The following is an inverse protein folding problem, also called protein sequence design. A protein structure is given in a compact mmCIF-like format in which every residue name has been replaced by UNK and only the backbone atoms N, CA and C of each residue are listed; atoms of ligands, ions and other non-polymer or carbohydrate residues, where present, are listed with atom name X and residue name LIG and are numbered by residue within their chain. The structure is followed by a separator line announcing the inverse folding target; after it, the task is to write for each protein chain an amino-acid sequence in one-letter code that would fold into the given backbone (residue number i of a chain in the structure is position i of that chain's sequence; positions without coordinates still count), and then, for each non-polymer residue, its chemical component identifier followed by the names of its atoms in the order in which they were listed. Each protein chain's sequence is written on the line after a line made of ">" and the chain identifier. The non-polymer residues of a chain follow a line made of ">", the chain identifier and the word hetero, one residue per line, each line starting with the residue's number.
data_IF_717647674163
#
_entry.id   IF_717647674163
#
_cell.length_a   1.000
_cell.length_b   1.000
_cell.length_c   1.000
_cell.angle_alpha   90.00
_cell.angle_beta   90.00
_cell.angle_gamma   90.00
#
_symmetry.space_group_name_H-M   'P 1'
#
loop_
_entity.id
_entity.type
_entity.pdbx_description
1 polymer ?
#
# COMPACT_ATOMS: atom_id res chain seq x y z
N UNK A 1 -9.55 -3.21 16.39
CA UNK A 1 -8.69 -4.28 17.07
C UNK A 1 -8.37 -5.20 16.21
N UNK A 2 -7.41 -6.28 16.21
CA UNK A 2 -7.00 -7.01 15.09
C UNK A 2 -8.16 -8.11 15.04
N UNK A 3 -7.93 -9.26 14.04
CA UNK A 3 -9.27 -10.01 13.48
C UNK A 3 -8.84 -10.81 14.14
N UNK A 4 -9.98 -11.86 14.82
CA UNK A 4 -10.00 -13.37 15.35
C UNK A 4 -9.04 -14.17 14.14
N UNK A 5 -8.71 -15.35 15.03
CA UNK A 5 -7.46 -16.56 13.67
C UNK A 5 -9.06 -17.20 13.03
N UNK A 6 -9.95 -16.99 14.05
CA UNK A 6 -11.27 -17.48 12.96
C UNK A 6 -11.79 -16.63 11.96
N UNK A 7 -11.85 -15.30 12.47
CA UNK A 7 -12.19 -14.09 11.04
C UNK A 7 -11.66 -14.70 10.33
N UNK A 8 -10.68 -14.74 10.45
CA UNK A 8 -9.27 -14.26 9.30
C UNK A 8 -9.46 -15.41 8.11
N UNK A 9 -9.68 -17.07 8.76
CA UNK A 9 -9.57 -17.98 8.33
C UNK A 9 -11.04 -17.97 7.21
N UNK A 10 -12.08 -17.44 7.84
CA UNK A 10 -13.55 -16.90 7.19
C UNK A 10 -13.56 -16.48 5.67
N UNK A 11 -12.60 -15.39 6.54
CA UNK A 11 -12.38 -14.66 4.99
C UNK A 11 -11.38 -15.36 3.70
N UNK A 12 -10.45 -15.90 4.12
CA UNK A 12 -9.56 -16.75 3.35
C UNK A 12 -10.54 -17.66 2.78
N UNK A 13 -11.02 -18.50 3.29
CA UNK A 13 -12.05 -19.55 2.55
C UNK A 13 -13.30 -19.18 1.45
N UNK A 14 -13.72 -17.99 1.65
CA UNK A 14 -14.47 -16.95 0.83
C UNK A 14 -13.68 -16.68 -0.33
N UNK A 15 -12.33 -16.20 -0.44
CA UNK A 15 -11.46 -16.07 -1.61
C UNK A 15 -11.25 -17.37 -2.90
N UNK A 16 -11.09 -17.18 -3.92
CA UNK A 16 -10.52 -17.91 -4.90
C UNK A 16 -9.51 -17.64 -4.67
N UNK A 17 -8.78 -18.81 -5.05
CA UNK A 17 -7.28 -19.02 -5.21
C UNK A 17 -6.35 -17.30 -5.87
N UNK A 18 -6.00 -16.38 -4.96
CA UNK A 18 -5.66 -14.99 -5.12
C UNK A 18 -4.19 -15.50 -6.28
N UNK A 19 -4.03 -14.48 -7.44
CA UNK A 19 -2.98 -14.62 -8.26
C UNK A 19 -3.21 -13.32 -8.64
N UNK A 20 -1.98 -12.27 -9.25
CA UNK A 20 -1.78 -11.42 -9.44
C UNK A 20 -0.25 -10.31 -9.29
N UNK A 21 -0.27 -9.13 -9.80
CA UNK A 21 0.81 -8.34 -9.55
C UNK A 21 0.85 -7.19 -8.64
N UNK A 22 2.24 -7.06 -8.75
CA UNK A 22 2.44 -5.06 -7.75
C UNK A 22 1.43 -4.48 -9.88
N UNK A 23 0.99 -3.45 -9.38
CA UNK A 23 0.65 -2.79 -10.82
C UNK A 23 0.73 -1.57 -10.60
N UNK A 24 1.58 -0.78 -12.21
CA UNK A 24 1.25 0.79 -11.99
C UNK A 24 1.32 0.84 -14.09
N UNK A 25 0.49 1.44 -14.25
CA UNK A 25 0.41 1.33 -15.89
C UNK A 25 1.87 2.05 -16.49
N UNK A 26 1.95 1.37 -17.75
CA UNK A 26 3.44 1.32 -18.41
C UNK A 26 3.36 2.98 -18.61
N UNK A 27 2.48 3.87 -18.46
CA UNK A 27 2.83 5.49 -19.27
C UNK A 27 3.03 6.67 -17.62
N UNK A 28 2.80 5.37 -16.26
CA UNK A 28 2.98 6.17 -15.33
C UNK A 28 4.19 5.56 -14.62
N UNK A 29 5.47 6.50 -13.92
CA UNK A 29 6.67 5.56 -13.62
C UNK A 29 6.49 5.69 -11.82
N UNK A 30 5.29 6.20 -11.01
CA UNK A 30 5.13 6.36 -9.77
C UNK A 30 3.68 5.86 -9.19
N UNK A 31 3.33 6.07 -7.94
CA UNK A 31 2.11 6.16 -7.86
C UNK A 31 1.54 7.49 -8.04
N UNK A 32 2.46 8.71 -7.68
CA UNK A 32 1.70 10.34 -7.81
C UNK A 32 1.57 10.48 -9.61
N UNK A 33 1.96 9.80 -10.79
CA UNK A 33 1.52 10.16 -11.71
C UNK A 33 0.88 9.20 -12.24
N UNK A 34 0.81 7.99 -11.52
CA UNK A 34 -0.84 7.22 -11.56
C UNK A 34 -2.16 8.00 -11.38
N UNK A 35 -2.30 8.76 -10.51
CA UNK A 35 -2.98 8.92 -9.71
C UNK A 35 -3.65 10.44 -9.54
N UNK A 36 -2.62 11.50 -10.36
CA UNK A 36 -2.80 13.02 -10.42
C UNK A 36 -3.92 12.98 -11.55
N UNK A 37 -4.72 13.91 -11.64
CA UNK A 37 -5.92 13.82 -12.51
C UNK A 37 -5.07 14.46 -13.97
N UNK A 38 -4.21 14.93 -13.85
CA UNK A 38 -3.61 15.85 -15.04
C UNK A 38 -2.32 14.61 -15.53
N UNK A 39 -2.18 13.38 -14.85
CA UNK A 39 -1.23 12.15 -15.88
C UNK A 39 -2.39 10.74 -15.75
N UNK A 40 -3.43 10.91 -15.07
CA UNK A 40 -3.93 9.53 -15.04
C UNK A 40 -4.30 8.94 -16.53
N UNK A 41 -3.81 8.55 -16.84
CA UNK A 41 -4.02 7.57 -18.60
C UNK A 41 -5.11 6.35 -18.21
N UNK A 42 -6.67 6.75 -18.23
CA UNK A 42 -7.81 5.53 -18.27
C UNK A 42 -7.14 4.54 -19.25
N UNK A 43 -7.13 4.81 -20.44
CA UNK A 43 -6.56 4.30 -21.30
C UNK A 43 -5.69 3.06 -21.68
N UNK A 44 -4.91 3.57 -21.03
CA UNK A 44 -4.06 2.38 -20.73
C UNK A 44 -3.82 1.93 -19.36
N UNK A 45 -4.36 2.19 -18.30
CA UNK A 45 -4.75 1.33 -17.52
C UNK A 45 -5.62 0.16 -17.70
N UNK A 46 -6.80 0.34 -18.69
CA UNK A 46 -7.49 -0.18 -18.89
C UNK A 46 -7.43 -1.55 -19.85
N UNK A 47 -6.42 -1.06 -21.40
CA UNK A 47 -5.80 -1.57 -21.71
C UNK A 47 -5.20 -3.39 -20.30
N UNK A 48 -4.23 -2.67 -19.64
CA UNK A 48 -3.02 -3.26 -19.33
C UNK A 48 -3.91 -3.98 -18.13
N UNK A 49 -5.11 -3.44 -17.75
CA UNK A 49 -6.21 -4.35 -16.98
C UNK A 49 -7.02 -5.59 -17.71
N UNK A 50 -7.07 -5.42 -18.98
CA UNK A 50 -7.29 -6.50 -20.02
C UNK A 50 -6.25 -7.77 -19.57
N UNK A 51 -5.13 -7.11 -20.20
CA UNK A 51 -3.89 -8.08 -20.20
C UNK A 51 -3.57 -9.07 -19.10
N UNK A 52 -4.37 -8.51 -17.49
CA UNK A 52 -4.07 -8.80 -16.81
C UNK A 52 -4.83 -9.99 -16.38
N UNK A 53 -5.99 -9.91 -16.35
CA UNK A 53 -7.70 -10.70 -16.89
C UNK A 53 -7.17 -12.16 -17.82
N UNK A 54 -6.91 -11.67 -18.98
CA UNK A 54 -6.49 -12.30 -19.90
C UNK A 54 -5.13 -13.69 -19.34
N UNK A 55 -4.38 -13.17 -18.17
CA UNK A 55 -3.78 -13.75 -17.84
C UNK A 55 -3.71 -14.62 -16.67
N UNK A 56 -5.46 -14.51 -16.50
CA UNK A 56 -5.86 -15.18 -14.99
C UNK A 56 -5.83 -14.61 -13.96
N UNK A 57 -5.41 -13.13 -13.90
CA UNK A 57 -5.17 -12.36 -12.77
C UNK A 57 -7.02 -12.48 -11.73
N UNK A 58 -6.85 -12.08 -10.50
CA UNK A 58 -7.97 -11.78 -9.51
C UNK A 58 -7.29 -10.77 -8.85
N UNK A 59 -6.33 -10.34 -8.40
CA UNK A 59 -5.81 -9.56 -7.54
C UNK A 59 -4.79 -8.67 -7.90
N UNK A 60 -4.54 -7.63 -7.88
CA UNK A 60 -3.50 -5.94 -8.03
C UNK A 60 -3.07 -6.30 -7.15
N UNK A 61 -1.95 -5.33 -6.36
CA UNK A 61 -1.18 -4.85 -5.71
C UNK A 61 -1.06 -3.14 -5.64
N UNK A 62 -1.12 -2.41 -5.22
CA UNK A 62 -1.69 -1.16 -6.20
C UNK A 62 -1.27 0.14 -5.13
N UNK A 63 -0.43 0.76 -5.32
CA UNK A 63 0.31 1.98 -4.11
C UNK A 63 -0.37 3.34 -3.94
N UNK A 64 -0.61 3.94 -3.22
CA UNK A 64 -1.13 4.97 -3.41
C UNK A 64 -0.26 6.13 -2.57
N UNK A 65 -0.26 7.41 -2.53
CA UNK A 65 0.81 8.27 -1.81
C UNK A 65 0.26 9.48 -1.43
N UNK A 66 0.24 9.71 0.41
CA UNK A 66 -0.07 10.93 1.00
C UNK A 66 -0.30 11.93 0.46
N UNK A 67 0.66 12.47 -0.29
CA UNK A 67 0.78 14.23 -1.33
C UNK A 67 -0.59 13.52 -2.05
N UNK A 68 -1.33 12.84 -2.61
CA UNK A 68 -2.33 12.90 -3.39
C UNK A 68 -3.56 13.34 -2.92
N UNK A 69 -3.45 13.38 -1.19
CA UNK A 69 -4.57 13.31 -0.48
C UNK A 69 -4.90 15.30 0.10
N UNK A 70 -3.44 15.72 -0.45
CA UNK A 70 -3.52 17.78 -0.62
C UNK A 70 -4.53 18.04 -1.23
N UNK A 71 -4.88 16.71 -2.46
CA UNK A 71 -6.01 16.98 -3.71
C UNK A 71 -7.22 16.24 -3.27
N UNK A 72 -7.83 15.78 -2.42
CA UNK A 72 -8.36 14.56 -2.05
C UNK A 72 -9.50 14.43 -3.40
N UNK A 73 -10.60 14.99 -3.53
CA UNK A 73 -11.25 15.10 -4.38
C UNK A 73 -10.98 14.83 -5.89
N UNK A 74 -10.22 15.31 -6.32
CA UNK A 74 -9.67 14.88 -7.70
C UNK A 74 -8.73 13.55 -7.39
N UNK A 75 -8.41 13.35 -6.50
CA UNK A 75 -7.23 12.08 -6.71
C UNK A 75 -8.53 11.15 -6.03
N UNK A 76 -9.45 11.20 -5.18
CA UNK A 76 -10.92 10.27 -4.99
C UNK A 76 -11.63 9.71 -6.81
N UNK A 77 -11.72 10.92 -7.44
CA UNK A 77 -12.42 10.59 -8.90
C UNK A 77 -11.53 9.55 -9.70
N UNK A 78 -10.29 10.02 -9.43
CA UNK A 78 -9.23 9.12 -10.50
C UNK A 78 -8.90 7.64 -9.92
N UNK A 79 -8.76 6.96 -8.43
CA UNK A 79 -9.10 6.08 -7.84
C UNK A 79 -9.81 5.50 -7.87
N UNK A 80 -11.61 6.31 -8.12
CA UNK A 80 -12.83 5.43 -8.05
C UNK A 80 -12.71 4.52 -9.43
N UNK A 81 -12.25 5.83 -10.55
CA UNK A 81 -12.34 5.06 -11.84
C UNK A 81 -11.33 3.94 -12.22
N UNK A 82 -9.99 4.00 -11.15
CA UNK A 82 -9.31 2.44 -10.88
C UNK A 82 -10.29 1.52 -10.74
N UNK A 83 -10.89 1.84 -9.32
CA UNK A 83 -11.19 0.11 -8.62
C UNK A 83 -12.59 0.15 -9.56
N UNK A 84 -13.35 0.66 -10.70
CA UNK A 84 -14.67 0.60 -11.40
C UNK A 84 -13.91 -0.22 -12.71
N UNK A 85 -12.97 0.49 -13.14
CA UNK A 85 -11.91 -0.87 -14.18
C UNK A 85 -11.68 -1.64 -13.51
N UNK A 86 -10.98 -2.19 -12.42
CA UNK A 86 -11.05 -3.58 -11.76
C UNK A 86 -11.61 -4.39 -11.56
N UNK A 87 -12.82 -3.84 -10.77
CA UNK A 87 -14.52 -4.21 -10.95
C UNK A 87 -15.20 -5.19 -12.02
N UNK A 88 -14.85 -4.42 -13.38
CA UNK A 88 -15.82 -4.77 -14.40
C UNK A 88 -14.87 -6.20 -15.11
N UNK A 89 -13.34 -6.04 -14.35
CA UNK A 89 -12.77 -7.20 -14.81
C UNK A 89 -12.51 -8.23 -13.70
N UNK A 90 -13.48 -8.35 -12.53
CA UNK A 90 -13.24 -9.26 -11.39
C UNK A 90 -12.12 -9.15 -10.71
N UNK A 91 -11.31 -8.14 -10.95
CA UNK A 91 -9.74 -7.91 -10.14
C UNK A 91 -10.36 -7.27 -8.83
N UNK A 92 -10.26 -7.99 -7.48
CA UNK A 92 -10.05 -7.00 -6.60
C UNK A 92 -8.34 -6.25 -5.95
N UNK A 93 -7.82 -5.19 -6.00
CA UNK A 93 -7.06 -4.49 -5.64
C UNK A 93 -6.56 -4.79 -4.42
N UNK A 94 -4.94 -5.09 -3.77
CA UNK A 94 -4.50 -4.57 -2.55
C UNK A 94 -4.34 -3.28 -2.56
N UNK A 95 -4.36 -2.19 -1.41
CA UNK A 95 -4.01 -0.84 -1.52
C UNK A 95 -2.97 -0.66 -0.60
N UNK A 96 -1.78 -0.04 -1.12
CA UNK A 96 -0.79 0.19 -0.19
C UNK A 96 -0.99 2.03 0.27
N UNK A 97 -0.57 2.12 1.63
CA UNK A 97 -1.17 3.46 1.83
C UNK A 97 0.45 3.94 2.04
N UNK A 98 1.52 3.89 2.93
CA UNK A 98 2.26 4.34 3.35
C UNK A 98 3.57 3.19 2.84
N UNK A 99 4.88 3.55 2.73
CA UNK A 99 6.01 2.78 1.95
C UNK A 99 7.61 3.33 2.31
N UNK A 100 8.65 2.89 2.85
CA UNK A 100 9.50 2.67 3.42
C UNK A 100 10.70 2.34 2.42
N UNK A 101 10.18 1.88 1.22
CA UNK A 101 11.07 0.71 0.28
C UNK A 101 11.91 1.68 -0.83
N UNK A 102 10.75 2.34 -1.22
CA UNK A 102 10.99 3.51 -2.17
C UNK A 102 11.90 4.63 -2.34
N UNK A 103 12.38 5.41 -3.08
CA UNK A 103 13.47 6.26 -3.35
C UNK A 103 13.03 7.51 -2.83
N UNK A 104 13.38 8.16 -1.42
CA UNK A 104 12.95 9.55 -0.51
C UNK A 104 12.77 10.95 -1.46
N UNK A 105 11.93 11.93 -1.42
CA UNK A 105 11.66 13.32 -1.32
C UNK A 105 10.55 12.94 -2.79
N UNK A 106 9.59 12.65 -2.50
CA UNK A 106 8.24 12.73 -3.25
C UNK A 106 8.08 13.98 -3.39
N UNK A 107 7.31 14.53 -4.71
CA UNK A 107 7.09 15.92 -4.89
C UNK A 107 5.49 15.79 -6.06
N UNK A 108 4.51 16.06 -5.84
CA UNK A 108 3.54 16.37 -6.66
C UNK A 108 3.89 17.12 -7.97
N UNK A 109 3.25 16.84 -9.16
CA UNK A 109 3.25 17.71 -10.52
C UNK A 109 4.23 16.47 -11.28
N UNK A 110 4.45 16.99 -12.34
CA UNK A 110 5.44 16.13 -13.20
C UNK A 110 6.52 15.64 -12.47
N UNK A 111 6.05 14.14 -12.92
CA UNK A 111 7.45 13.16 -12.60
C UNK A 111 8.29 13.08 -13.45
N UNK A 112 9.85 12.45 -12.83
CA UNK A 112 10.98 12.19 -13.84
C UNK A 112 10.72 11.02 -14.74
N UNK A 113 11.43 11.65 -15.95
CA UNK A 113 11.68 10.18 -16.74
C UNK A 113 12.46 8.91 -16.48
N UNK A 114 11.98 7.43 -16.73
CA UNK A 114 12.34 6.08 -16.19
C UNK A 114 13.97 6.57 -16.40
N UNK A 115 14.63 5.43 -15.48
CA UNK A 115 16.20 5.47 -15.74
C UNK A 115 16.15 4.15 -16.42
N UNK A 116 16.72 3.91 -17.70
CA UNK A 116 16.70 2.46 -18.55
C UNK A 116 17.90 1.57 -17.13
N UNK A 117 17.39 0.46 -17.31
CA UNK A 117 18.36 -0.19 -16.25
C UNK A 117 18.18 -0.66 -14.74
N UNK A 118 17.87 0.79 -14.44
CA UNK A 118 17.23 0.75 -12.49
C UNK A 118 16.26 0.43 -12.56
N UNK A 119 15.87 -0.34 -11.60
CA UNK A 119 14.98 -1.07 -10.99
C UNK A 119 13.98 -0.22 -10.40
N UNK A 120 12.58 0.11 -10.43
CA UNK A 120 11.65 1.53 -10.06
C UNK A 120 12.77 2.75 -9.97
N UNK A 121 12.85 3.12 -10.73
CA UNK A 121 13.60 4.36 -10.93
C UNK A 121 12.89 5.50 -10.31
N UNK A 122 11.98 5.75 -10.65
CA UNK A 122 10.85 6.96 -10.14
C UNK A 122 9.91 6.66 -8.74
N UNK A 123 9.70 5.54 -8.70
CA UNK A 123 8.91 5.39 -7.14
C UNK A 123 9.43 5.52 -6.15
N UNK A 124 7.93 6.26 -5.18
CA UNK A 124 8.35 7.21 -3.96
C UNK A 124 7.93 6.45 -3.05
N UNK A 125 8.80 6.88 -1.70
CA UNK A 125 8.28 6.77 -0.20
C UNK A 125 7.33 7.56 -0.21
N UNK A 126 6.22 6.97 0.65
CA UNK A 126 5.06 7.81 1.53
C UNK A 126 4.73 7.45 2.72
N UNK A 127 5.03 8.19 3.75
CA UNK A 127 5.50 9.84 3.32
C UNK A 127 6.86 9.74 3.00
N UNK A 128 7.29 10.77 2.30
CA UNK A 128 8.62 10.82 2.43
C UNK A 128 9.95 10.90 3.70
N UNK A 129 10.87 9.97 3.59
CA UNK A 129 12.00 10.18 4.50
C UNK A 129 12.22 11.40 5.26
N UNK A 130 11.76 12.22 4.96
CA UNK A 130 11.80 13.51 5.48
C UNK A 130 10.73 13.90 6.81
N UNK A 131 9.62 12.95 6.63
CA UNK A 131 8.55 13.14 7.46
C UNK A 131 8.61 12.05 8.17
N UNK A 132 9.11 10.90 8.10
CA UNK A 132 9.43 9.56 9.34
C UNK A 132 10.60 10.07 9.81
N UNK A 133 11.82 10.97 9.37
CA UNK A 133 13.00 11.37 10.37
C UNK A 133 11.85 12.47 11.40
N UNK A 134 11.54 13.33 10.49
CA UNK A 134 10.77 14.14 11.63
C UNK A 134 9.74 13.37 12.99
N UNK A 135 9.00 12.84 12.41
CA UNK A 135 7.81 11.63 13.72
C UNK A 135 9.05 11.63 14.63
N UNK A 136 10.22 10.37 13.75
CA UNK A 136 10.68 9.80 14.78
C UNK A 136 11.56 10.92 15.87
N UNK A 137 11.93 11.91 15.55
CA UNK A 137 12.79 12.92 16.09
C UNK A 137 11.84 13.90 16.92
N UNK A 138 10.63 13.48 16.75
CA UNK A 138 9.45 14.47 17.47
C UNK A 138 9.40 15.36 17.47
N UNK A 139 9.89 15.95 16.32
CA UNK A 139 10.01 17.39 15.57
C UNK A 139 9.05 17.67 14.33
N UNK A 140 8.13 17.16 13.83
CA UNK A 140 6.64 16.64 13.31
C UNK A 140 5.89 18.10 13.36
N UNK A 141 5.60 18.86 12.43
CA UNK A 141 4.46 20.01 12.29
C UNK A 141 3.09 19.42 12.77
N UNK A 142 2.50 19.77 13.63
CA UNK A 142 0.84 19.15 14.28
C UNK A 142 0.38 18.61 13.03
N UNK A 143 0.26 19.97 11.70
CA UNK A 143 -0.68 20.05 10.81
C UNK A 143 -0.21 18.88 9.68
N UNK A 144 0.98 18.94 9.71
CA UNK A 144 1.79 17.63 8.69
C UNK A 144 1.10 16.59 9.29
N UNK A 145 1.50 16.07 10.65
CA UNK A 145 0.89 14.55 11.51
C UNK A 145 -0.27 14.59 11.35
N UNK A 146 -1.79 15.91 11.41
CA UNK A 146 -2.96 15.60 11.26
C UNK A 146 -3.11 15.35 9.64
N UNK A 147 -2.60 15.82 8.73
CA UNK A 147 -2.32 15.58 6.91
C UNK A 147 -2.33 14.11 7.03
N UNK A 148 -1.09 13.49 7.61
CA UNK A 148 -1.07 12.16 7.30
C UNK A 148 -2.18 11.18 8.06
N UNK A 149 -2.43 11.16 9.38
CA UNK A 149 -3.62 10.76 10.10
C UNK A 149 -4.92 10.81 9.53
N UNK A 150 -5.18 11.90 8.43
CA UNK A 150 -6.44 12.33 7.36
C UNK A 150 -6.03 10.91 6.07
N UNK A 151 -5.09 10.97 5.70
CA UNK A 151 -5.35 10.26 4.69
C UNK A 151 -5.29 8.73 4.95
N UNK A 152 -5.05 8.80 5.77
CA UNK A 152 -5.02 7.31 6.44
C UNK A 152 -6.37 6.40 6.66
N UNK A 153 -7.12 7.29 7.54
CA UNK A 153 -7.95 7.50 8.23
C UNK A 153 -9.48 7.79 7.14
N UNK A 154 -9.16 8.66 6.66
CA UNK A 154 -9.88 9.26 5.70
C UNK A 154 -9.73 7.75 4.04
N UNK A 155 -9.07 7.46 3.60
CA UNK A 155 -8.76 5.90 3.23
C UNK A 155 -9.60 5.06 3.52
N UNK A 156 -9.76 4.59 4.67
CA UNK A 156 -9.62 3.60 5.07
C UNK A 156 -11.66 3.39 5.61
N UNK A 157 -11.88 4.79 6.20
CA UNK A 157 -13.26 5.15 6.33
C UNK A 157 -14.32 5.48 4.72
N UNK A 158 -13.62 5.98 4.07
CA UNK A 158 -14.43 6.56 2.83
C UNK A 158 -14.27 4.96 1.80
N UNK A 159 -13.90 4.14 2.11
CA UNK A 159 -13.90 2.92 1.43
C UNK A 159 -14.13 1.90 2.78
N UNK A 160 -14.75 1.88 3.51
CA UNK A 160 -14.66 0.60 4.69
C UNK A 160 -15.35 -0.38 4.70
N UNK A 161 -16.24 -0.31 3.78
CA UNK A 161 -17.18 -1.37 3.15
C UNK A 161 -17.29 -1.75 1.34
N UNK A 162 -16.54 -1.18 0.73
CA UNK A 162 -16.19 -1.02 -0.85
C UNK A 162 -16.04 -2.45 -1.04
N UNK A 163 -16.58 -3.29 -2.05
CA UNK A 163 -16.27 -5.00 -2.10
C UNK A 163 -15.35 -4.58 -3.11
N UNK A 164 -14.87 -3.91 -3.66
CA UNK A 164 -14.03 -3.61 -5.06
C UNK A 164 -12.39 -3.65 -4.28
N UNK A 165 -12.73 -3.47 -3.36
CA UNK A 165 -10.89 -3.37 -2.55
C UNK A 165 -10.64 -4.89 -1.70
N UNK A 166 -9.67 -5.53 -1.82
CA UNK A 166 -9.31 -6.89 -1.52
C UNK A 166 -9.15 -6.56 0.12
N UNK A 167 -8.06 -6.05 0.49
CA UNK A 167 -7.45 -5.79 1.54
C UNK A 167 -6.77 -4.32 1.56
N UNK A 168 -6.04 -3.97 2.90
CA UNK A 168 -5.35 -3.22 2.79
C UNK A 168 -4.34 -3.12 3.55
N UNK A 169 -2.70 -3.30 2.60
CA UNK A 169 -1.65 -3.16 3.32
C UNK A 169 -0.98 -1.73 3.98
N UNK A 170 -1.42 -1.48 5.21
CA UNK A 170 -1.00 -0.04 5.56
C UNK A 170 -0.11 0.36 5.68
N UNK A 171 1.15 0.44 6.05
CA UNK A 171 2.58 0.18 5.72
C UNK A 171 3.36 -0.89 4.52
N UNK A 172 4.03 -0.54 3.66
CA UNK A 172 4.43 -1.48 2.58
C UNK A 172 5.95 -1.14 3.07
N UNK A 173 6.89 -2.41 3.58
CA UNK A 173 8.22 -2.43 4.75
C UNK A 173 9.03 -1.64 4.76
N UNK A 174 8.19 -1.18 6.03
CA UNK A 174 8.83 -0.12 7.30
C UNK A 174 10.26 -0.74 7.42
N UNK A 175 11.05 0.79 7.11
CA UNK A 175 12.21 0.14 7.88
C UNK A 175 13.70 -0.02 6.94
N UNK A 176 13.09 -0.02 5.51
CA UNK A 176 13.70 -0.12 4.84
C UNK A 176 14.14 1.05 4.14
N UNK A 177 15.16 0.89 3.03
CA UNK A 177 15.70 2.11 2.98
C UNK A 177 17.01 3.25 3.65
N UNK A 178 17.20 2.47 4.37
CA UNK A 178 18.27 2.51 5.84
C UNK A 178 17.18 3.42 7.02
N UNK A 179 16.01 3.49 7.10
CA UNK A 179 14.92 4.32 8.01
C UNK A 179 14.88 3.30 9.01
N UNK A 180 15.54 1.48 9.21
CA UNK A 180 15.49 1.11 10.35
C UNK A 180 14.41 1.50 11.75
N UNK A 181 14.85 1.45 12.72
CA UNK A 181 13.73 1.88 13.76
C UNK A 181 13.06 3.41 13.83
N UNK A 182 13.95 4.26 12.64
CA UNK A 182 13.35 5.07 12.72
C UNK A 182 11.89 5.71 11.93
N UNK A 183 11.27 4.02 11.43
CA UNK A 183 10.20 3.82 10.80
C UNK A 183 8.90 3.19 12.01
N UNK A 184 9.79 2.77 13.17
CA UNK A 184 8.66 2.24 14.38
C UNK A 184 7.37 3.48 14.76
N UNK A 185 8.10 4.74 15.21
CA UNK A 185 7.24 5.43 15.56
C UNK A 185 6.45 6.03 14.70
N UNK A 186 5.96 5.92 13.33
CA UNK A 186 4.90 6.37 12.37
C UNK A 186 3.89 4.93 12.26
N UNK A 187 4.78 3.79 12.51
CA UNK A 187 4.15 2.37 12.16
C UNK A 187 3.00 2.57 13.01
N UNK A 188 3.61 2.44 14.35
CA UNK A 188 3.00 2.66 15.65
C UNK A 188 1.65 3.76 15.50
N UNK A 189 1.54 5.05 15.09
CA UNK A 189 0.61 5.74 14.73
C UNK A 189 -0.35 5.53 13.73
N UNK A 190 0.30 4.69 12.63
CA UNK A 190 -0.56 4.24 11.38
C UNK A 190 -1.61 3.13 11.93
N UNK A 191 -0.94 1.87 12.80
CA UNK A 191 -1.55 1.14 13.33
C UNK A 191 -2.84 1.32 14.01
N UNK A 192 -2.30 2.86 14.86
CA UNK A 192 -3.62 3.41 15.76
C UNK A 192 -4.72 3.88 14.62
N UNK A 193 -4.09 4.35 14.29
CA UNK A 193 -5.06 5.07 12.84
C UNK A 193 -5.71 4.11 12.44
N UNK A 194 -5.40 2.93 11.66
CA UNK A 194 -5.85 1.96 11.12
C UNK A 194 -7.21 1.07 11.69
N UNK A 195 -6.18 1.13 13.39
CA UNK A 195 -7.90 0.51 14.21
C UNK A 195 -9.10 1.02 14.89
N UNK A 196 -8.86 2.37 14.91
CA UNK A 196 -9.94 3.75 14.75
C UNK A 196 -10.43 3.59 13.77
N UNK A 197 -10.21 3.91 12.26
CA UNK A 197 -11.06 3.77 11.00
C UNK A 197 -11.47 2.63 11.14
N UNK A 198 -10.97 1.32 11.24
CA UNK A 198 -11.72 -0.39 11.50
C UNK A 198 -12.35 -0.63 10.11
N UNK A 199 -12.13 -0.78 8.79
CA UNK A 199 -12.76 -1.11 7.90
C UNK A 199 -13.06 -2.59 8.25
N UNK A 200 -14.04 -2.76 6.85
CA UNK A 200 -14.38 -4.13 7.01
C UNK A 200 -13.80 -5.32 6.20
N UNK A 201 -12.68 -4.95 5.24
CA UNK A 201 -11.64 -5.40 4.81
C UNK A 201 -10.75 -5.83 5.64
N UNK A 202 -9.61 -7.08 5.20
CA UNK A 202 -8.25 -6.49 6.47
C UNK A 202 -7.58 -5.94 6.59
N UNK A 203 -6.73 -5.61 7.49
CA UNK A 203 -5.45 -4.41 7.64
C UNK A 203 -4.74 -5.45 7.72
N UNK A 204 -3.55 -5.17 7.13
CA UNK A 204 -1.81 -5.57 7.08
C UNK A 204 -0.86 -5.22 7.06
N UNK A 205 0.35 -5.44 7.53
CA UNK A 205 1.50 -4.78 7.29
C UNK A 205 2.54 -5.99 7.24
N UNK A 206 3.23 -6.12 5.86
CA UNK A 206 4.21 -7.27 5.93
C UNK A 206 5.63 -7.49 6.85
N UNK A 207 5.15 -8.64 6.83
CA UNK A 207 6.80 -9.19 8.20
C UNK A 207 8.11 -9.42 7.35
N UNK A 208 7.80 -10.05 6.25
CA UNK A 208 9.20 -9.92 6.06
C UNK A 208 9.30 -9.14 5.10
N UNK A 209 10.70 -8.24 4.39
CA UNK A 209 10.76 -7.02 3.68
C UNK A 209 10.61 -5.26 4.81
N UNK A 210 10.15 -6.01 5.96
CA UNK A 210 10.18 -5.00 7.02
C UNK A 210 11.63 -5.19 7.85
N UNK A 211 12.09 -4.51 8.53
CA UNK A 211 13.31 -3.94 9.26
C UNK A 211 13.16 -3.47 10.52
N UNK A 212 13.70 -4.65 11.78
CA UNK A 212 13.78 -4.08 13.11
C UNK A 212 12.56 -5.17 13.69
N UNK A 213 13.00 -5.71 14.82
CA UNK A 213 12.65 -6.87 15.61
C UNK A 213 11.21 -6.14 15.93
N UNK A 214 11.20 -5.01 16.40
CA UNK A 214 10.03 -4.19 17.25
C UNK A 214 8.93 -3.80 16.28
N UNK A 215 9.31 -3.52 14.70
CA UNK A 215 8.80 -3.35 13.20
C UNK A 215 7.82 -4.99 12.93
N UNK A 216 8.69 -6.01 13.13
CA UNK A 216 7.68 -7.20 12.83
C UNK A 216 7.14 -7.73 13.94
N UNK A 217 7.30 -7.36 15.16
CA UNK A 217 6.04 -7.68 16.21
C UNK A 217 5.02 -6.94 15.85
N UNK A 218 5.30 -5.34 16.09
CA UNK A 218 4.12 -4.54 15.65
C UNK A 218 3.14 -5.26 14.44
N UNK A 219 4.16 -5.52 13.81
CA UNK A 219 3.46 -6.12 12.12
C UNK A 219 2.46 -7.25 12.63
N UNK A 220 3.26 -8.32 13.19
CA UNK A 220 2.54 -9.74 13.61
C UNK A 220 1.53 -9.10 14.56
N UNK A 221 1.39 -9.04 15.60
CA UNK A 221 0.67 -8.30 17.22
C UNK A 221 -1.13 -7.46 16.44
N UNK A 222 -0.73 -6.65 14.93
CA UNK A 222 -2.00 -6.05 14.66
C UNK A 222 -2.49 -6.30 12.82
N UNK A 223 -2.15 -7.15 12.10
CA UNK A 223 -2.08 -8.01 10.87
C UNK A 223 -3.42 -8.51 11.50
N UNK A 224 -4.36 -8.45 10.66
CA UNK A 224 -5.43 -9.59 10.22
C UNK A 224 -4.96 -11.03 9.59
N UNK A 225 -4.44 -10.51 8.61
CA UNK A 225 -4.02 -11.47 7.69
C UNK A 225 -2.24 -11.33 7.21
N UNK A 226 -1.54 -12.18 7.79
CA UNK A 226 -0.26 -12.69 7.95
C UNK A 226 0.07 -11.92 6.36
N UNK A 227 1.31 -11.17 5.96
CA UNK A 227 1.71 -11.04 5.05
C UNK A 227 3.33 -10.79 4.56
N UNK A 228 4.09 -11.23 3.84
CA UNK A 228 5.36 -11.17 3.49
C UNK A 228 5.99 -11.04 2.26
N UNK A 229 7.19 -10.83 2.27
CA UNK A 229 7.59 -10.46 0.89
C UNK A 229 9.07 -11.72 0.62
N UNK A 230 8.66 -12.55 -0.48
CA UNK A 230 10.14 -13.28 -0.92
C UNK A 230 10.22 -13.59 -2.72
N UNK A 231 10.92 -12.75 -2.90
CA UNK A 231 12.00 -13.13 -4.32
C UNK A 231 12.35 -14.30 -4.63
N UNK A 232 13.13 -15.08 -3.56
CA UNK A 232 13.60 -16.28 -3.73
C UNK A 232 12.85 -17.71 -3.57
N UNK A 233 12.99 -18.37 -4.56
CA UNK A 233 11.93 -19.97 -4.55
C UNK A 233 12.47 -20.61 -3.16
N UNK A 234 13.53 -20.82 -3.20
CA UNK A 234 13.79 -21.82 -2.20
C UNK A 234 13.85 -21.08 -0.40
N UNK A 235 13.07 -19.95 -0.45
CA UNK A 235 12.84 -18.85 1.01
C UNK A 235 11.19 -19.14 1.07
N UNK A 236 10.68 -19.97 0.66
CA UNK A 236 8.97 -19.86 0.25
C UNK A 236 8.94 -20.59 1.25
N UNK A 237 8.65 -21.54 1.24
CA UNK A 237 8.51 -22.59 2.51
C UNK A 237 9.18 -22.19 3.45
N UNK A 238 10.08 -22.37 4.19
CA UNK A 238 10.71 -22.14 4.96
C UNK A 238 10.25 -20.92 5.73
N UNK A 239 10.11 -19.52 4.87
CA UNK A 239 9.21 -18.65 5.38
C UNK A 239 7.97 -18.74 5.88
N UNK A 240 7.07 -19.58 5.19
CA UNK A 240 5.37 -20.03 5.76
C UNK A 240 5.90 -20.59 7.28
N UNK A 241 6.62 -21.71 7.06
CA UNK A 241 6.49 -22.78 8.37
C UNK A 241 6.95 -21.73 9.34
N UNK A 242 7.77 -20.97 9.31
CA UNK A 242 8.29 -19.56 10.60
C UNK A 242 7.22 -18.75 10.71
N UNK A 243 6.29 -18.05 9.91
CA UNK A 243 4.84 -17.52 9.95
C UNK A 243 3.77 -18.32 10.58
N UNK A 244 3.67 -19.58 10.77
CA UNK A 244 2.70 -20.49 10.99
C UNK A 244 2.76 -20.27 12.59
#
# INVERSE_FOLDING_TARGET
>A
MKWTKKKANNWYDEQPWLVGCNFLPSTAINQLEMFQEDSFDEDTIKRELNWAKDLGFNSLRVYLHDLLWSRRDKFKKTFEKFLDLCHERNIKPIIVLFDDCHRPYPKLGKQPMPVKGVHNSGWKQSPGMALVNEIHEKKIDAKELNRLKEFIQGMLRDYANDERILMWDIYNEPGQFGMGDKALKLLSLTWEWAHEARPSQPITSCLDGSIGEEILKLNGENSDVITFHTYEAEKLEPTIERLK
#
